data_IF_240340861272
#
_entry.id   IF_240340861272
#
_cell.length_a   1.000
_cell.length_b   1.000
_cell.length_c   1.000
_cell.angle_alpha   90.00
_cell.angle_beta   90.00
_cell.angle_gamma   90.00
#
_symmetry.space_group_name_H-M   'P 1'
#
loop_
_entity.id
_entity.type
_entity.pdbx_description
1 polymer ?
#
# COMPACT_ATOMS: atom_id res chain seq x y z
N UNK A 1 -18.50 8.04 -6.78
CA UNK A 1 -16.94 8.48 -5.98
C UNK A 1 -15.93 6.77 -6.83
N UNK A 2 -14.93 7.39 -6.55
CA UNK A 2 -13.96 6.43 -7.04
C UNK A 2 -13.99 5.46 -5.99
N UNK A 3 -13.99 3.33 -6.33
CA UNK A 3 -13.73 2.54 -5.35
C UNK A 3 -12.26 2.81 -4.88
N UNK A 4 -12.07 1.87 -3.74
CA UNK A 4 -11.09 2.12 -3.10
C UNK A 4 -9.92 1.14 -4.11
N UNK A 5 -10.19 0.34 -5.09
CA UNK A 5 -9.53 -0.17 -6.62
C UNK A 5 -8.93 0.61 -7.73
N UNK A 6 -9.85 2.04 -8.05
CA UNK A 6 -9.90 2.79 -8.70
C UNK A 6 -8.69 3.97 -8.05
N UNK A 7 -8.76 4.26 -6.97
CA UNK A 7 -7.73 4.84 -6.12
C UNK A 7 -6.61 4.39 -5.98
N UNK A 8 -6.00 3.16 -5.70
CA UNK A 8 -5.51 2.42 -5.75
C UNK A 8 -4.53 2.54 -7.18
N UNK A 9 -5.01 2.02 -8.25
CA UNK A 9 -4.50 2.12 -9.67
C UNK A 9 -4.03 3.24 -9.55
N UNK A 10 -4.20 4.73 -9.10
CA UNK A 10 -4.15 6.11 -9.78
C UNK A 10 -2.62 6.40 -9.29
N UNK A 11 -2.61 5.65 -7.89
CA UNK A 11 -1.34 5.96 -6.68
C UNK A 11 -0.28 5.29 -7.11
N UNK A 12 -0.52 3.95 -7.56
CA UNK A 12 0.11 2.52 -7.86
C UNK A 12 1.32 3.03 -7.96
N UNK A 13 1.91 3.44 -8.93
CA UNK A 13 3.04 4.24 -9.46
C UNK A 13 4.03 5.22 -9.02
N UNK A 14 3.48 5.95 -8.29
CA UNK A 14 4.31 7.08 -7.07
C UNK A 14 4.55 6.09 -5.90
N UNK A 15 3.29 5.40 -5.27
CA UNK A 15 4.06 4.48 -4.38
C UNK A 15 4.64 3.57 -4.79
N UNK A 16 5.15 2.94 -5.80
CA UNK A 16 6.04 1.94 -5.97
C UNK A 16 7.28 2.51 -6.93
N UNK A 17 7.14 3.88 -6.59
CA UNK A 17 8.55 4.45 -6.55
C UNK A 17 9.12 5.03 -5.55
N UNK A 18 8.54 4.84 -4.41
CA UNK A 18 9.11 4.81 -3.08
C UNK A 18 10.05 3.37 -2.72
N UNK A 19 11.41 3.35 -2.50
CA UNK A 19 12.56 2.51 -2.58
C UNK A 19 12.05 1.03 -1.78
N UNK A 20 11.48 1.30 -0.58
CA UNK A 20 10.60 0.53 0.45
C UNK A 20 9.66 -0.18 -0.19
N UNK A 21 8.91 0.11 -0.96
CA UNK A 21 7.68 -0.57 -1.62
C UNK A 21 8.07 -1.72 -2.24
N UNK A 22 7.11 -3.10 -1.94
CA UNK A 22 7.13 -3.82 -2.95
C UNK A 22 6.08 -4.33 -3.90
N UNK A 23 4.82 -3.50 -2.83
CA UNK A 23 3.49 -4.25 -3.77
C UNK A 23 2.60 -2.99 -3.65
N UNK A 24 1.48 -2.90 -3.75
CA UNK A 24 0.32 -2.14 -3.42
C UNK A 24 -0.96 -3.35 -4.24
N UNK A 25 -1.89 -3.44 -2.47
CA UNK A 25 -3.06 -3.76 -3.03
C UNK A 25 -4.18 -2.81 -2.54
N UNK A 26 -4.95 -3.46 -2.85
CA UNK A 26 -6.48 -2.88 -2.02
C UNK A 26 -7.14 -4.58 -1.00
N UNK A 27 -7.96 -4.07 -0.05
CA UNK A 27 -8.74 -5.18 -0.06
C UNK A 27 -10.35 -4.15 0.19
N UNK A 28 -10.90 -4.75 -0.51
CA UNK A 28 -12.48 -4.78 -0.62
C UNK A 28 -13.13 -5.36 0.34
N UNK A 29 -12.96 -5.27 1.65
CA UNK A 29 -13.90 -5.88 2.96
C UNK A 29 -15.19 -5.14 2.31
N UNK A 30 -16.49 -5.40 2.29
CA UNK A 30 -17.76 -4.28 2.26
C UNK A 30 -17.93 -3.11 3.09
N UNK A 31 -17.26 -3.05 4.10
CA UNK A 31 -17.57 -2.32 5.76
C UNK A 31 -15.74 -1.45 5.80
N UNK A 32 -14.93 -1.65 5.20
CA UNK A 32 -13.97 -1.18 5.18
C UNK A 32 -13.15 -1.35 4.15
N UNK A 33 -13.10 -0.64 2.71
CA UNK A 33 -12.57 -0.67 2.06
C UNK A 33 -10.65 0.11 2.40
N UNK A 34 -10.17 -0.88 2.05
CA UNK A 34 -8.83 -0.37 2.49
C UNK A 34 -7.26 -0.12 1.50
N UNK A 35 -6.32 0.55 1.57
CA UNK A 35 -5.23 0.70 0.77
C UNK A 35 -3.68 -0.10 1.27
N UNK A 36 -3.93 -0.75 0.83
CA UNK A 36 -2.11 -2.05 1.62
C UNK A 36 -1.11 -2.26 0.65
N UNK A 37 -0.17 -1.10 1.57
CA UNK A 37 0.81 -1.02 0.98
C UNK A 37 2.44 -2.02 1.47
N UNK A 38 2.94 -2.74 0.77
CA UNK A 38 3.67 -3.91 1.14
C UNK A 38 5.25 -3.40 1.36
N UNK A 39 5.85 -3.34 1.91
CA UNK A 39 7.35 -2.83 2.40
C UNK A 39 8.13 -3.61 3.10
N UNK A 40 9.52 -4.22 2.46
CA UNK A 40 10.50 -4.72 2.46
C UNK A 40 10.94 -4.37 4.31
N UNK A 41 11.00 -3.45 4.85
CA UNK A 41 11.26 -2.76 6.04
C UNK A 41 10.31 -1.29 6.29
N UNK A 42 10.46 -1.33 7.95
CA UNK A 42 9.39 -0.38 7.97
C UNK A 42 10.33 1.01 7.24
N UNK A 43 9.76 1.58 6.53
CA UNK A 43 9.98 3.04 6.40
C UNK A 43 10.82 4.19 7.57
N UNK A 44 11.78 4.14 6.94
CA UNK A 44 12.72 5.35 7.85
C UNK A 44 12.12 6.36 8.18
N UNK A 45 11.91 6.86 6.96
CA UNK A 45 10.46 8.11 7.29
C UNK A 45 8.90 7.76 7.28
N UNK A 46 8.51 7.98 8.34
CA UNK A 46 7.05 7.77 8.33
C UNK A 46 5.65 8.91 7.31
N UNK A 47 6.26 9.99 7.21
CA UNK A 47 5.88 11.13 5.91
C UNK A 47 6.10 10.60 4.25
N UNK A 48 6.76 9.27 4.35
CA UNK A 48 7.02 9.09 2.69
C UNK A 48 5.49 8.46 1.94
N UNK A 49 4.60 7.43 3.08
CA UNK A 49 3.64 7.06 2.56
C UNK A 49 3.07 7.22 3.72
N UNK A 50 1.52 8.29 3.12
CA UNK A 50 0.72 9.14 3.31
C UNK A 50 -0.37 7.84 3.98
N UNK A 51 -0.79 7.67 5.32
CA UNK A 51 -2.22 7.32 5.91
C UNK A 51 -3.32 7.22 4.86
N UNK A 52 -3.26 8.15 4.19
CA UNK A 52 -4.83 7.85 3.66
C UNK A 52 -4.65 8.32 2.12
N UNK A 53 -5.54 8.06 1.23
CA UNK A 53 -5.57 8.31 -0.27
C UNK A 53 -6.71 8.56 -0.70
N UNK A 54 -7.54 9.42 -0.98
CA UNK A 54 -8.89 9.78 -1.62
C UNK A 54 -9.70 9.48 -0.79
N UNK A 55 -9.17 9.85 0.84
CA UNK A 55 -9.94 9.35 1.67
C UNK A 55 -10.18 8.11 2.50
N UNK A 56 -9.72 7.18 1.68
CA UNK A 56 -9.31 5.81 1.99
C UNK A 56 -8.30 5.26 2.67
N UNK A 57 -8.42 4.69 3.89
CA UNK A 57 -7.26 4.70 5.18
C UNK A 57 -5.90 3.66 4.39
N UNK A 58 -4.97 3.85 4.58
CA UNK A 58 -3.58 3.06 3.66
C UNK A 58 -3.00 2.25 5.25
N UNK A 59 -2.94 0.99 4.68
CA UNK A 59 -1.98 0.30 5.88
C UNK A 59 -0.86 -0.11 5.35
N UNK A 60 0.28 0.23 5.90
CA UNK A 60 1.83 -0.31 6.04
C UNK A 60 1.87 -1.99 6.84
N UNK A 61 2.12 -2.77 5.41
CA UNK A 61 2.49 -4.37 5.71
C UNK A 61 4.02 -4.33 5.71
N UNK A 62 4.51 -4.61 6.58
CA UNK A 62 5.98 -5.15 6.63
C UNK A 62 5.93 -6.73 5.90
N UNK A 63 6.15 -7.00 4.73
CA UNK A 63 5.98 -8.38 4.11
C UNK A 63 7.09 -9.35 4.94
N UNK A 64 7.96 -8.53 5.06
CA UNK A 64 9.64 -9.46 5.65
C UNK A 64 9.97 -9.81 4.16
N UNK A 65 11.66 -10.78 4.35
CA UNK A 65 12.22 -11.32 2.87
C UNK A 65 11.63 -11.88 2.41
N UNK A 66 10.79 -11.71 1.23
CA UNK A 66 9.84 -13.11 0.91
C UNK A 66 11.17 -13.61 -0.05
N UNK A 67 11.82 -14.91 0.41
CA UNK A 67 12.84 -15.95 0.00
C UNK A 67 11.54 -16.76 -0.87
N UNK A 68 11.86 -17.18 -1.68
CA UNK A 68 11.37 -18.62 -3.09
C UNK A 68 11.63 -19.70 -1.91
N UNK A 69 10.70 -20.38 -1.24
CA UNK A 69 11.21 -21.51 -1.02
C UNK A 69 11.53 -22.74 -2.56
N UNK A 70 12.35 -23.26 -2.31
CA UNK A 70 13.19 -24.29 -3.15
C UNK A 70 13.02 -25.94 -2.49
#
# INVERSE_FOLDING_TARGET
MATVHEVRLRHESDLMSIPEVVAVGDAEDEENPVIKVFVTQPPRDTGVIPDRLEGYPVEIIVAGTITAQN
#
